data_IF_378974128671
#
_entry.id   IF_378974128671
#
_cell.length_a   1.000
_cell.length_b   1.000
_cell.length_c   1.000
_cell.angle_alpha   90.00
_cell.angle_beta   90.00
_cell.angle_gamma   90.00
#
_symmetry.space_group_name_H-M   'P 1'
#
loop_
_entity.id
_entity.type
_entity.pdbx_description
1 polymer ?
#
# COMPACT_ATOMS: atom_id res chain seq x y z
N UNK A 1 3.20 19.62 -12.81
CA UNK A 1 2.64 18.69 -13.13
C UNK A 1 1.52 18.65 -14.22
N UNK A 2 2.13 19.07 -15.24
CA UNK A 2 1.04 19.07 -16.51
C UNK A 2 1.44 18.22 -17.76
N UNK A 3 2.20 17.10 -17.57
CA UNK A 3 2.90 16.18 -18.35
C UNK A 3 2.36 14.80 -18.70
N UNK A 4 1.41 14.68 -17.22
CA UNK A 4 0.97 13.48 -17.02
C UNK A 4 -0.66 13.10 -17.37
N UNK A 5 -1.08 14.53 -17.47
CA UNK A 5 -2.76 14.33 -18.02
C UNK A 5 -2.93 13.51 -18.84
N UNK A 6 -2.76 13.31 -19.96
CA UNK A 6 -3.10 12.85 -21.38
C UNK A 6 -2.91 11.26 -21.57
N UNK A 7 -1.30 10.73 -20.72
CA UNK A 7 -0.79 9.52 -20.30
C UNK A 7 -2.32 9.07 -19.35
N UNK A 8 -2.68 9.78 -18.69
CA UNK A 8 -3.55 9.33 -17.46
C UNK A 8 -4.87 9.34 -18.34
N UNK A 9 -5.29 9.73 -18.77
CA UNK A 9 -6.45 9.94 -19.88
C UNK A 9 -6.89 9.08 -20.72
N UNK A 10 -5.29 8.88 -21.29
CA UNK A 10 -5.20 7.74 -22.31
C UNK A 10 -5.80 6.31 -21.83
N UNK A 11 -4.87 5.91 -20.32
CA UNK A 11 -5.05 5.12 -19.92
C UNK A 11 -6.21 4.88 -18.62
N UNK A 12 -6.89 5.95 -18.58
CA UNK A 12 -8.82 6.01 -18.21
C UNK A 12 -9.50 5.36 -19.25
N UNK A 13 -9.57 5.97 -20.23
CA UNK A 13 -10.32 5.19 -21.79
C UNK A 13 -9.80 4.52 -21.80
N UNK A 14 -8.74 3.26 -21.77
CA UNK A 14 -8.42 2.03 -21.41
C UNK A 14 -9.39 1.44 -20.33
N UNK A 15 -9.86 2.18 -19.78
CA UNK A 15 -10.27 1.40 -18.48
C UNK A 15 -9.64 1.13 -17.35
N UNK A 16 -8.56 1.64 -17.01
CA UNK A 16 -7.26 1.98 -16.06
C UNK A 16 -8.23 2.71 -14.61
N UNK A 17 -8.17 1.83 -13.60
CA UNK A 17 -8.23 2.13 -12.39
C UNK A 17 -6.52 2.81 -11.90
N UNK A 18 -6.60 4.02 -12.06
CA UNK A 18 -5.27 4.98 -11.44
C UNK A 18 -5.44 5.13 -9.69
N UNK A 19 -4.11 4.71 -9.24
CA UNK A 19 -3.81 5.06 -8.13
C UNK A 19 -2.23 6.02 -8.13
N UNK A 20 -2.10 6.87 -8.17
CA UNK A 20 -1.16 7.65 -8.37
C UNK A 20 -0.52 7.77 -6.87
N UNK A 21 0.44 7.02 -5.99
CA UNK A 21 0.97 7.26 -4.74
C UNK A 21 2.09 7.50 -5.07
N UNK A 22 2.40 8.85 -5.23
CA UNK A 22 3.43 9.81 -5.40
C UNK A 22 4.74 10.35 -4.18
N UNK A 23 3.47 9.51 -3.14
CA UNK A 23 4.72 9.82 -1.61
C UNK A 23 4.43 8.22 -0.99
N UNK A 24 5.82 8.22 -0.10
CA UNK A 24 6.57 6.86 0.75
C UNK A 24 5.36 6.61 1.25
N UNK A 25 4.89 7.31 2.38
CA UNK A 25 3.38 7.30 3.14
C UNK A 25 2.17 5.92 2.49
N UNK A 26 1.99 6.62 1.44
CA UNK A 26 0.74 5.74 0.76
C UNK A 26 1.34 4.64 0.08
N UNK A 27 2.70 4.44 0.32
CA UNK A 27 3.19 2.59 -0.32
C UNK A 27 2.85 1.93 0.36
N UNK A 28 2.34 2.00 1.47
CA UNK A 28 1.46 0.76 2.64
C UNK A 28 0.35 0.47 2.17
N UNK A 29 -0.71 1.22 1.68
CA UNK A 29 -1.85 1.05 0.55
C UNK A 29 -1.97 0.41 -0.51
N UNK A 30 -0.86 0.51 -1.38
CA UNK A 30 -0.87 0.06 -2.85
C UNK A 30 -1.15 -1.31 -2.85
N UNK A 31 -0.70 -2.49 -1.77
CA UNK A 31 -0.98 -3.51 -1.65
C UNK A 31 -2.12 -3.95 -1.71
N UNK A 32 -2.92 -3.02 -1.49
CA UNK A 32 -4.42 -3.11 -1.52
C UNK A 32 -5.42 -3.65 -2.66
N UNK A 33 -4.89 -2.77 -3.64
CA UNK A 33 -5.35 -2.59 -5.09
C UNK A 33 -4.65 -3.28 -6.09
N UNK A 34 -3.46 -4.37 -5.69
CA UNK A 34 -2.97 -5.04 -6.70
C UNK A 34 -3.79 -6.09 -7.03
N UNK A 35 -4.03 -6.46 -7.98
CA UNK A 35 -4.92 -7.84 -8.55
C UNK A 35 -4.35 -8.85 -9.63
N UNK A 36 -4.76 -9.96 -9.46
CA UNK A 36 -3.85 -10.86 -10.50
C UNK A 36 -4.44 -10.54 -11.94
N UNK A 37 -5.84 -10.16 -12.43
CA UNK A 37 -5.94 -9.59 -13.77
C UNK A 37 -6.16 -8.00 -14.15
N UNK A 38 -4.47 -7.58 -13.63
CA UNK A 38 -4.69 -6.51 -14.04
C UNK A 38 -3.03 -6.01 -15.16
N UNK A 39 -3.04 -5.36 -16.14
CA UNK A 39 -1.98 -4.71 -16.51
C UNK A 39 -1.51 -3.36 -15.83
N UNK A 40 -0.54 -3.61 -15.50
CA UNK A 40 0.88 -2.78 -14.22
C UNK A 40 1.13 -1.48 -15.43
N UNK A 41 1.29 -0.35 -15.03
CA UNK A 41 1.70 0.18 -16.05
C UNK A 41 2.67 0.84 -15.09
N UNK A 42 4.08 1.37 -15.25
CA UNK A 42 5.15 2.15 -14.55
C UNK A 42 5.28 3.19 -15.34
N UNK A 43 4.81 4.62 -14.81
CA UNK A 43 5.13 5.67 -15.54
C UNK A 43 5.82 6.42 -15.09
N UNK A 44 7.06 7.13 -15.63
CA UNK A 44 7.67 8.04 -15.03
C UNK A 44 7.92 8.93 -15.83
N UNK A 45 8.33 10.60 -15.36
CA UNK A 45 9.03 11.60 -16.18
C UNK A 45 10.35 11.33 -16.74
N UNK A 46 10.26 10.82 -18.10
CA UNK A 46 11.49 11.12 -18.93
C UNK A 46 12.95 12.26 -18.66
N UNK A 47 12.26 13.59 -17.54
CA UNK A 47 12.95 14.42 -18.10
C UNK A 47 13.88 14.48 -16.72
N UNK A 48 13.72 14.06 -15.74
CA UNK A 48 14.26 14.54 -14.26
C UNK A 48 14.75 13.03 -13.60
N UNK A 49 15.02 13.15 -12.78
CA UNK A 49 15.27 11.68 -12.18
C UNK A 49 14.78 10.93 -11.35
N UNK A 50 13.44 11.01 -12.04
CA UNK A 50 11.84 9.92 -11.90
C UNK A 50 12.88 8.65 -12.33
N UNK A 51 13.54 8.54 -13.78
CA UNK A 51 14.14 7.59 -14.25
C UNK A 51 14.93 6.40 -13.10
N UNK A 52 15.52 7.32 -11.73
CA UNK A 52 16.54 6.36 -11.02
C UNK A 52 15.31 5.77 -9.99
N UNK A 53 13.92 6.37 -9.66
CA UNK A 53 13.07 5.31 -8.81
C UNK A 53 12.11 4.58 -9.35
N UNK A 54 12.43 4.31 -11.03
CA UNK A 54 11.10 2.80 -11.47
C UNK A 54 11.83 1.71 -11.22
N UNK A 55 12.74 1.39 -10.46
CA UNK A 55 13.47 0.17 -9.78
C UNK A 55 12.93 -0.29 -8.81
N UNK A 56 12.62 0.62 -7.81
CA UNK A 56 11.58 0.41 -6.93
C UNK A 56 10.63 0.46 -7.10
N UNK A 57 9.42 0.73 -8.35
CA UNK A 57 8.12 0.27 -8.61
C UNK A 57 7.91 -0.75 -8.90
N UNK A 58 9.06 -1.26 -10.33
CA UNK A 58 9.25 -2.75 -11.02
C UNK A 58 9.20 -4.07 -9.72
N UNK A 59 10.03 -2.92 -8.81
CA UNK A 59 9.83 -4.30 -7.80
C UNK A 59 9.06 -4.82 -6.94
N UNK A 60 8.42 -3.20 -6.63
CA UNK A 60 7.18 -3.61 -5.87
C UNK A 60 6.11 -4.49 -6.58
N UNK A 61 6.02 -3.84 -7.87
CA UNK A 61 4.92 -5.11 -8.68
C UNK A 61 4.92 -6.54 -8.62
N UNK A 62 6.49 -6.35 -9.11
CA UNK A 62 7.06 -7.99 -8.84
C UNK A 62 6.84 -8.48 -7.62
N UNK A 63 7.36 -7.81 -6.94
CA UNK A 63 6.89 -8.51 -5.36
C UNK A 63 5.42 -8.97 -4.59
N UNK A 64 4.52 -8.22 -4.97
CA UNK A 64 2.95 -8.33 -5.27
C UNK A 64 2.43 -8.91 -6.14
N UNK A 65 2.78 -8.75 -7.72
CA UNK A 65 2.08 -9.85 -8.42
C UNK A 65 3.06 -10.65 -9.64
N UNK A 66 3.69 -11.11 -9.16
CA UNK A 66 5.06 -11.47 -9.71
C UNK A 66 5.21 -12.37 -11.12
N UNK A 67 4.16 -12.76 -11.21
CA UNK A 67 3.44 -13.30 -12.74
C UNK A 67 3.39 -12.27 -13.92
N UNK A 68 3.13 -10.89 -13.32
CA UNK A 68 3.51 -9.74 -14.19
C UNK A 68 4.45 -9.07 -14.57
N UNK A 69 4.95 -8.24 -15.39
CA UNK A 69 5.63 -7.38 -16.33
C UNK A 69 5.15 -6.29 -16.68
N UNK A 70 5.03 -5.07 -15.87
CA UNK A 70 5.19 -3.58 -16.26
C UNK A 70 5.62 -3.40 -17.38
N UNK A 71 4.26 -2.73 -18.25
CA UNK A 71 4.28 -1.88 -19.22
C UNK A 71 5.46 -0.44 -18.36
N UNK A 72 6.47 -0.04 -19.05
CA UNK A 72 7.39 1.04 -18.99
C UNK A 72 6.91 2.16 -19.71
N UNK A 73 6.37 3.52 -19.34
CA UNK A 73 6.18 4.27 -20.05
C UNK A 73 6.81 5.64 -19.38
N UNK A 74 7.88 6.22 -20.51
CA UNK A 74 8.28 7.32 -19.91
C UNK A 74 7.50 8.85 -21.16
N UNK A 75 7.28 9.60 -19.49
CA UNK A 75 6.35 10.80 -20.47
C UNK A 75 7.56 11.76 -20.54
N UNK A 76 6.80 13.19 -21.15
CA UNK A 76 7.35 13.83 -21.29
C UNK A 76 8.93 13.77 -22.59
N UNK A 77 8.62 12.94 -23.11
CA UNK A 77 9.53 12.59 -24.35
C UNK A 77 9.37 13.78 -25.16
N UNK A 78 10.79 13.99 -26.03
CA UNK A 78 10.87 15.13 -27.17
C UNK A 78 10.06 16.20 -26.89
N UNK A 79 9.58 16.88 -25.70
CA UNK A 79 9.11 18.18 -25.45
C UNK A 79 10.29 18.73 -25.11
N UNK A 80 10.55 19.72 -26.38
CA UNK A 80 11.83 21.03 -26.11
C UNK A 80 12.48 20.51 -26.74
N UNK A 81 12.48 19.15 -27.72
CA UNK A 81 13.70 18.37 -28.68
C UNK A 81 14.46 17.28 -27.66
N UNK A 82 13.90 17.25 -26.20
CA UNK A 82 14.82 16.12 -25.10
C UNK A 82 13.93 14.75 -25.89
N UNK A 83 15.19 14.01 -25.79
CA UNK A 83 15.31 12.41 -25.73
C UNK A 83 15.09 12.15 -24.15
N UNK A 84 13.74 10.95 -23.99
CA UNK A 84 13.80 10.58 -22.50
C UNK A 84 14.43 9.92 -22.00
N UNK A 85 14.84 9.66 -20.73
CA UNK A 85 16.54 9.57 -20.33
C UNK A 85 15.67 8.13 -19.90
N UNK A 86 16.29 7.07 -19.79
CA UNK A 86 16.19 5.67 -19.63
C UNK A 86 16.62 5.36 -17.69
N UNK A 87 15.97 4.64 -17.55
CA UNK A 87 16.29 4.08 -16.30
C UNK A 87 17.75 3.11 -16.27
N UNK A 88 18.35 2.82 -15.29
CA UNK A 88 19.89 2.10 -15.54
C UNK A 88 19.91 0.97 -16.09
N UNK A 89 20.54 0.19 -16.67
CA UNK A 89 20.24 -0.61 -17.77
C UNK A 89 20.32 -1.96 -16.66
N UNK A 90 20.81 -1.59 -15.70
CA UNK A 90 20.88 -2.79 -14.63
C UNK A 90 19.10 -3.43 -14.31
N UNK A 91 18.44 -2.13 -13.77
CA UNK A 91 17.15 -2.03 -13.33
C UNK A 91 16.61 -2.74 -14.52
N UNK A 92 16.58 -2.78 -15.85
CA UNK A 92 15.68 -2.83 -16.46
C UNK A 92 16.39 -4.19 -17.12
N UNK A 93 17.33 -4.61 -17.07
CA UNK A 93 17.78 -6.42 -17.36
C UNK A 93 17.25 -7.22 -16.14
N UNK A 94 16.71 -6.69 -14.64
CA UNK A 94 16.78 -7.28 -13.68
C UNK A 94 15.17 -7.73 -14.20
N UNK A 95 14.72 -6.83 -14.98
CA UNK A 95 13.33 -7.12 -14.86
C UNK A 95 12.90 -7.56 -15.97
N UNK A 96 13.67 -7.80 -16.70
CA UNK A 96 13.55 -8.46 -18.43
C UNK A 96 13.02 -7.40 -19.21
N UNK A 97 13.13 -5.72 -19.36
CA UNK A 97 12.78 -5.18 -19.55
C UNK A 97 13.96 -4.66 -21.10
N UNK A 98 13.53 -4.34 -22.02
CA UNK A 98 14.65 -4.07 -23.47
C UNK A 98 14.43 -2.81 -23.50
N UNK A 99 15.38 -1.88 -24.00
CA UNK A 99 15.15 -0.03 -23.70
C UNK A 99 13.96 0.38 -25.19
N UNK A 100 14.11 -0.71 -26.03
CA UNK A 100 13.23 -0.65 -26.79
C UNK A 100 11.73 -0.65 -27.01
N UNK A 101 11.34 -1.73 -25.47
CA UNK A 101 10.07 -2.03 -25.07
C UNK A 101 9.34 -0.62 -24.21
N UNK A 102 10.42 0.31 -23.87
CA UNK A 102 10.08 1.49 -23.39
C UNK A 102 9.20 2.24 -24.43
N UNK A 103 7.83 2.31 -23.68
CA UNK A 103 6.96 3.26 -24.35
C UNK A 103 7.15 4.94 -24.43
N UNK A 104 7.83 6.07 -25.40
CA UNK A 104 8.02 7.03 -25.27
C UNK A 104 6.90 7.94 -25.00
N UNK A 105 6.34 9.53 -24.86
CA UNK A 105 5.41 9.56 -24.94
C UNK A 105 5.69 11.53 -24.26
N UNK A 106 4.75 12.02 -25.39
CA UNK A 106 4.31 13.69 -24.96
C UNK A 106 3.50 13.74 -24.32
N UNK A 107 2.59 14.36 -23.65
CA UNK A 107 1.30 14.45 -23.35
C UNK A 107 1.26 16.27 -23.77
N UNK A 108 2.16 16.47 -23.79
CA UNK A 108 2.05 18.28 -24.25
C UNK A 108 1.60 18.06 -25.82
N UNK A 109 2.19 16.70 -26.59
CA UNK A 109 2.21 17.09 -28.47
C UNK A 109 1.18 15.50 -28.72
N UNK A 110 0.72 15.29 -27.83
CA UNK A 110 -0.06 13.65 -27.43
C UNK A 110 0.58 12.52 -28.49
N UNK A 111 2.16 12.87 -29.06
CA UNK A 111 2.99 11.67 -29.58
C UNK A 111 2.86 10.54 -28.84
N UNK A 112 3.21 9.54 -29.17
CA UNK A 112 3.54 8.24 -28.56
C UNK A 112 2.01 7.44 -27.43
N UNK A 113 0.79 8.47 -27.73
CA UNK A 113 -0.18 7.95 -27.17
C UNK A 113 -0.81 6.68 -27.60
N UNK A 114 -1.04 6.51 -29.14
CA UNK A 114 -1.73 5.49 -29.96
C UNK A 114 -0.99 4.37 -29.50
N UNK A 115 0.60 4.24 -29.69
CA UNK A 115 1.81 3.31 -29.43
C UNK A 115 1.35 2.67 -27.60
N UNK A 116 1.08 3.95 -26.99
CA UNK A 116 0.34 2.78 -25.59
C UNK A 116 -0.38 2.29 -25.31
N UNK A 117 -1.97 3.11 -26.25
CA UNK A 117 -2.67 2.28 -26.32
C UNK A 117 -3.02 0.94 -27.36
N UNK A 118 -2.04 0.88 -28.75
CA UNK A 118 -1.39 -0.11 -29.19
C UNK A 118 -1.16 -1.44 -28.13
N UNK A 119 -0.20 -0.90 -27.18
CA UNK A 119 0.75 -1.88 -26.39
C UNK A 119 -0.17 -2.52 -25.34
N UNK A 120 -1.46 -1.63 -25.05
CA UNK A 120 -1.99 -2.13 -23.91
C UNK A 120 -3.35 -3.49 -24.40
N UNK A 121 -4.01 -2.51 -25.55
CA UNK A 121 -5.12 -3.59 -26.08
C UNK A 121 -3.80 -5.08 -26.52
N UNK A 122 -2.93 -5.30 -26.94
CA UNK A 122 -2.13 -6.08 -27.19
C UNK A 122 -1.73 -7.02 -26.28
N UNK A 123 -1.50 -6.17 -24.82
CA UNK A 123 -1.15 -7.03 -23.90
C UNK A 123 -2.40 -7.20 -23.14
N UNK A 124 -3.75 -6.96 -23.19
CA UNK A 124 -4.69 -6.79 -22.47
C UNK A 124 -5.36 -8.53 -23.55
N UNK A 125 -4.73 -8.63 -24.55
CA UNK A 125 -5.37 -9.39 -25.93
C UNK A 125 -4.44 -11.18 -26.01
N UNK A 126 -3.41 -10.79 -25.10
CA UNK A 126 -2.55 -12.22 -24.70
C UNK A 126 -2.77 -12.41 -23.35
N UNK A 127 -3.41 -11.78 -22.60
CA UNK A 127 -3.72 -12.18 -21.15
C UNK A 127 -5.55 -13.02 -21.29
N UNK A 128 -6.01 -13.29 -22.26
CA UNK A 128 -7.29 -13.68 -22.48
C UNK A 128 -7.35 -15.16 -22.85
N UNK A 129 -6.98 -15.64 -21.44
CA UNK A 129 -7.54 -16.80 -21.64
C UNK A 129 -8.73 -17.30 -20.89
N UNK A 130 -9.57 -17.02 -20.83
CA UNK A 130 -10.77 -16.68 -20.22
C UNK A 130 -11.91 -16.70 -21.07
N UNK A 131 -12.00 -18.03 -21.36
CA UNK A 131 -13.66 -18.17 -22.00
C UNK A 131 -14.93 -18.33 -21.22
N UNK A 132 -14.43 -18.93 -20.38
CA UNK A 132 -15.49 -19.47 -19.18
C UNK A 132 -15.99 -18.28 -18.52
N UNK A 133 -15.38 -17.19 -18.27
CA UNK A 133 -15.85 -16.17 -17.50
C UNK A 133 -16.43 -15.37 -18.78
N UNK A 134 -16.29 -15.06 -19.86
CA UNK A 134 -17.06 -14.47 -20.45
C UNK A 134 -18.96 -15.00 -20.89
N UNK A 135 -19.30 -15.46 -19.83
CA UNK A 135 -20.97 -15.72 -20.23
C UNK A 135 -21.18 -14.97 -19.58
N UNK A 136 -22.73 -14.66 -20.43
CA UNK A 136 -23.63 -12.84 -20.62
C UNK A 136 -24.13 -12.95 -18.86
N UNK A 137 -24.40 -14.64 -18.48
CA UNK A 137 -24.66 -14.15 -16.72
C UNK A 137 -23.30 -13.18 -16.01
N UNK A 138 -22.25 -13.70 -16.10
CA UNK A 138 -21.39 -12.90 -15.41
C UNK A 138 -20.87 -11.58 -16.14
N UNK A 139 -21.12 -11.09 -17.17
CA UNK A 139 -21.28 -9.73 -18.06
C UNK A 139 -22.32 -8.80 -17.34
N UNK A 140 -23.28 -9.47 -17.00
CA UNK A 140 -24.63 -8.98 -16.56
C UNK A 140 -24.26 -8.64 -15.03
N UNK A 141 -23.84 -9.70 -14.60
CA UNK A 141 -23.78 -8.85 -12.94
C UNK A 141 -22.17 -7.87 -12.65
N UNK A 142 -21.25 -7.89 -13.64
CA UNK A 142 -20.50 -7.10 -13.71
C UNK A 142 -21.10 -5.80 -14.13
N UNK A 143 -21.64 -5.82 -15.17
CA UNK A 143 -22.36 -4.28 -15.28
C UNK A 143 -23.61 -3.77 -14.30
N UNK A 144 -24.84 -4.71 -13.44
CA UNK A 144 -25.29 -4.21 -12.79
C UNK A 144 -24.04 -3.94 -11.37
N UNK A 145 -23.14 -4.40 -11.02
CA UNK A 145 -22.38 -3.84 -10.03
C UNK A 145 -21.95 -2.30 -10.31
N UNK A 146 -21.52 -2.19 -11.79
CA UNK A 146 -21.27 -0.84 -12.46
C UNK A 146 -22.18 -0.27 -12.21
N UNK A 147 -23.60 -0.06 -12.69
CA UNK A 147 -24.51 0.18 -12.44
C UNK A 147 -24.94 0.91 -10.93
N UNK A 148 -24.87 0.33 -9.71
CA UNK A 148 -25.16 0.11 -8.61
C UNK A 148 -24.06 1.16 -7.97
N UNK A 149 -22.95 1.17 -8.67
CA UNK A 149 -21.42 2.02 -8.00
C UNK A 149 -22.06 3.13 -8.76
N UNK A 150 -22.61 3.92 -9.50
CA UNK A 150 -22.88 4.45 -10.27
C UNK A 150 -24.35 5.50 -9.37
N UNK A 151 -25.05 4.39 -9.28
CA UNK A 151 -26.14 5.17 -8.36
C UNK A 151 -26.50 5.13 -6.92
N UNK A 152 -25.12 4.85 -6.69
CA UNK A 152 -24.64 5.11 -5.13
C UNK A 152 -24.07 5.80 -5.25
N UNK A 153 -22.73 6.24 -5.83
CA UNK A 153 -22.69 7.86 -6.29
C UNK A 153 -23.19 8.70 -6.48
N UNK A 154 -24.22 8.79 -7.20
CA UNK A 154 -25.24 9.79 -7.49
C UNK A 154 -25.58 10.21 -6.30
N UNK A 155 -26.32 9.10 -5.59
CA UNK A 155 -27.26 9.19 -3.95
C UNK A 155 -26.07 9.65 -3.00
N UNK A 156 -24.87 9.77 -3.14
CA UNK A 156 -23.72 10.18 -2.15
C UNK A 156 -23.77 8.99 -1.10
N UNK A 157 -24.06 7.52 -1.53
CA UNK A 157 -23.82 7.00 -0.32
C UNK A 157 -22.56 6.01 -0.60
N UNK A 158 -21.99 5.35 0.72
CA UNK A 158 -20.67 4.79 0.62
C UNK A 158 -21.31 3.27 -0.03
N UNK A 159 -20.45 2.52 -1.57
CA UNK A 159 -20.71 1.73 -2.40
C UNK A 159 -20.25 0.75 -1.48
N UNK A 160 -21.10 0.17 -0.80
CA UNK A 160 -21.17 -0.92 0.27
C UNK A 160 -22.49 -1.23 0.38
N UNK A 161 -22.20 -3.14 -0.07
CA UNK A 161 -23.42 -3.36 0.38
C UNK A 161 -23.63 -4.86 0.65
N UNK A 162 -24.29 -5.36 0.88
CA UNK A 162 -24.63 -6.81 2.28
C UNK A 162 -24.19 -8.15 0.59
N UNK A 163 -23.44 -9.12 1.39
CA UNK A 163 -23.39 -10.36 0.54
C UNK A 163 -24.85 -10.77 0.00
N UNK A 164 -25.83 -10.52 1.21
CA UNK A 164 -27.43 -10.89 0.25
C UNK A 164 -27.32 -10.25 -0.65
N UNK A 165 -27.89 -8.89 -0.63
CA UNK A 165 -27.78 -7.88 -1.82
C UNK A 165 -27.09 -8.32 -3.29
N UNK A 166 -25.75 -8.55 -3.04
CA UNK A 166 -25.13 -9.43 -4.26
C UNK A 166 -25.59 -10.50 -4.54
N UNK A 167 -25.62 -11.73 -3.83
CA UNK A 167 -26.14 -13.19 -3.87
C UNK A 167 -27.55 -12.73 -4.93
N UNK A 168 -28.56 -12.11 -4.05
CA UNK A 168 -29.70 -11.91 -5.05
C UNK A 168 -29.84 -11.10 -6.24
N UNK A 169 -29.01 -10.23 -6.43
CA UNK A 169 -28.39 -9.23 -7.38
C UNK A 169 -28.00 -10.63 -8.84
N UNK A 170 -26.97 -11.47 -8.42
CA UNK A 170 -26.78 -12.39 -8.74
C UNK A 170 -27.36 -13.46 -9.75
N UNK A 171 -28.60 -14.00 -8.61
CA UNK A 171 -29.51 -14.49 -8.86
C UNK A 171 -30.37 -14.21 -9.72
N UNK A 172 -31.25 -13.04 -10.42
CA UNK A 172 -31.56 -12.03 -11.46
C UNK A 172 -30.85 -12.01 -12.20
N UNK A 173 -29.18 -12.11 -12.65
CA UNK A 173 -28.24 -12.41 -13.29
C UNK A 173 -27.79 -14.13 -13.51
N UNK A 174 -29.41 -14.64 -13.84
CA UNK A 174 -29.17 -16.67 -13.81
C UNK A 174 -27.87 -17.29 -13.40
N UNK A 175 -27.30 -16.63 -12.47
CA UNK A 175 -26.44 -16.85 -11.18
C UNK A 175 -27.10 -18.38 -10.28
N UNK A 176 -27.97 -19.20 -10.59
CA UNK A 176 -28.65 -19.89 -9.55
C UNK A 176 -28.18 -20.41 -8.44
N UNK A 177 -26.36 -21.61 -8.49
CA UNK A 177 -26.03 -21.99 -7.61
C UNK A 177 -25.02 -21.24 -7.24
N UNK A 178 -24.76 -21.35 -5.34
CA UNK A 178 -23.83 -20.52 -5.07
C UNK A 178 -22.63 -20.64 -5.39
N UNK A 179 -22.25 -21.97 -6.30
CA UNK A 179 -20.51 -22.17 -6.40
C UNK A 179 -20.76 -21.07 -7.61
N UNK A 180 -21.55 -21.35 -8.74
CA UNK A 180 -21.27 -20.05 -9.79
C UNK A 180 -21.17 -18.61 -9.34
N UNK A 181 -21.90 -18.29 -8.29
CA UNK A 181 -22.26 -17.20 -7.46
C UNK A 181 -20.66 -16.34 -6.81
N UNK A 182 -20.51 -17.40 -6.13
CA UNK A 182 -18.69 -17.35 -5.53
C UNK A 182 -17.82 -17.21 -6.26
N UNK A 183 -18.07 -18.81 -7.19
CA UNK A 183 -16.60 -18.04 -8.93
C UNK A 183 -17.03 -16.50 -9.21
N UNK A 184 -18.21 -16.18 -9.26
CA UNK A 184 -18.20 -15.32 -10.28
C UNK A 184 -17.78 -14.04 -9.72
N UNK A 185 -17.77 -13.80 -8.24
CA UNK A 185 -17.77 -12.68 -6.84
C UNK A 185 -15.92 -12.86 -6.87
N UNK A 186 -15.32 -14.49 -6.85
CA UNK A 186 -13.86 -14.28 -6.67
C UNK A 186 -13.48 -13.32 -8.18
N UNK A 187 -14.05 -13.81 -9.30
CA UNK A 187 -13.43 -13.40 -10.01
C UNK A 187 -13.47 -11.32 -10.56
N UNK A 188 -14.66 -11.45 -10.22
CA UNK A 188 -14.82 -9.40 -10.29
C UNK A 188 -13.87 -9.02 -9.12
N UNK A 189 -13.25 -9.76 -8.26
CA UNK A 189 -12.22 -9.50 -7.30
C UNK A 189 -10.77 -9.36 -7.73
N UNK A 190 -11.03 -10.52 -8.28
CA UNK A 190 -9.20 -10.33 -9.32
C UNK A 190 -9.26 -9.46 -10.34
N UNK A 191 -10.28 -9.45 -10.84
CA UNK A 191 -10.55 -7.93 -12.36
C UNK A 191 -10.67 -6.51 -11.48
N UNK A 192 -10.68 -6.69 -9.76
CA UNK A 192 -10.70 -5.31 -8.92
C UNK A 192 -11.90 -4.47 -9.19
N UNK A 193 -12.98 -5.17 -9.87
CA UNK A 193 -14.43 -4.54 -9.92
C UNK A 193 -14.83 -4.28 -8.78
N UNK A 194 -14.70 -5.26 -7.54
CA UNK A 194 -15.43 -5.14 -6.28
C UNK A 194 -14.36 -5.75 -5.35
N UNK A 195 -14.64 -5.39 -3.86
CA UNK A 195 -13.66 -6.86 -2.93
C UNK A 195 -14.61 -7.23 -1.95
N UNK A 196 -14.75 -8.37 -1.80
CA UNK A 196 -15.45 -8.98 -0.59
C UNK A 196 -14.46 -9.19 0.94
N UNK A 197 -14.49 -9.02 1.89
CA UNK A 197 -13.41 -9.32 2.90
C UNK A 197 -13.91 -10.41 4.25
N UNK A 198 -14.06 -11.80 2.93
CA UNK A 198 -14.77 -12.43 4.57
C UNK A 198 -13.96 -12.76 5.27
N UNK A 199 -12.56 -12.94 5.59
CA UNK A 199 -12.06 -13.15 6.43
C UNK A 199 -11.52 -12.02 7.87
N UNK A 200 -12.08 -10.59 7.33
CA UNK A 200 -12.08 -9.60 8.05
C UNK A 200 -13.38 -9.39 9.71
N UNK A 201 -13.10 -9.62 10.41
CA UNK A 201 -14.27 -9.54 11.34
C UNK A 201 -15.25 -8.65 11.22
N UNK A 202 -16.69 -8.64 11.07
CA UNK A 202 -16.82 -7.54 11.39
C UNK A 202 -17.55 -6.79 9.97
N UNK A 203 -16.86 -7.38 8.78
CA UNK A 203 -17.04 -7.03 7.10
C UNK A 203 -17.39 -8.52 6.41
N UNK A 204 -17.24 -9.43 7.07
CA UNK A 204 -17.54 -10.95 6.88
C UNK A 204 -18.92 -10.67 5.58
N UNK A 205 -19.56 -9.92 5.82
CA UNK A 205 -21.48 -9.57 4.85
C UNK A 205 -21.24 -8.65 4.05
N UNK A 206 -20.02 -7.55 3.86
CA UNK A 206 -20.18 -6.76 3.52
C UNK A 206 -19.25 -6.93 2.05
N UNK A 207 -19.63 -6.96 0.56
CA UNK A 207 -19.25 -6.38 -0.63
C UNK A 207 -18.86 -5.16 -0.90
N UNK A 208 -17.31 -4.52 -0.74
CA UNK A 208 -17.49 -3.24 -1.85
C UNK A 208 -17.88 -3.31 -3.16
N UNK A 209 -18.44 -2.34 -3.66
CA UNK A 209 -18.63 -2.35 -5.33
C UNK A 209 -17.71 -1.61 -5.92
N UNK A 210 -17.35 -0.45 -5.05
CA UNK A 210 -16.57 0.27 -5.79
C UNK A 210 -14.81 0.24 -4.80
N UNK A 211 -14.16 -0.59 -5.09
CA UNK A 211 -12.54 -0.57 -4.05
C UNK A 211 -11.76 1.01 -4.29
N UNK A 212 -12.18 1.73 -4.99
CA UNK A 212 -11.65 3.14 -5.51
C UNK A 212 -11.80 4.23 -4.04
N UNK A 213 -13.34 3.93 -3.53
CA UNK A 213 -13.43 4.41 -2.27
C UNK A 213 -12.65 3.94 -0.66
N UNK A 214 -12.13 3.00 -1.16
CA UNK A 214 -11.17 2.63 0.22
C UNK A 214 -10.24 3.04 0.08
N UNK A 215 -9.70 3.11 -1.48
CA UNK A 215 -8.58 4.11 -1.47
C UNK A 215 -8.32 5.71 -0.53
N UNK A 216 -9.31 5.75 -1.59
CA UNK A 216 -10.14 7.42 -0.83
C UNK A 216 -9.90 7.49 0.92
N UNK A 217 -10.54 6.30 1.70
CA UNK A 217 -10.72 6.29 3.05
C UNK A 217 -9.55 6.27 3.54
N UNK A 218 -8.44 5.01 3.00
CA UNK A 218 -7.48 4.95 3.19
C UNK A 218 -6.39 5.80 3.21
N UNK A 219 -6.42 6.84 2.06
CA UNK A 219 -5.62 8.39 2.01
C UNK A 219 -6.62 9.23 3.16
N UNK A 220 -7.63 9.24 3.69
CA UNK A 220 -7.86 9.95 4.81
C UNK A 220 -7.17 9.73 5.93
N UNK A 221 -7.02 8.71 6.23
CA UNK A 221 -6.37 8.20 7.64
C UNK A 221 -4.79 7.87 7.55
N UNK A 222 -3.90 7.20 6.05
CA UNK A 222 -2.62 7.61 6.20
C UNK A 222 -2.25 8.90 4.68
N UNK A 223 -1.98 9.60 5.64
CA UNK A 223 -1.73 11.23 4.77
C UNK A 223 -0.86 11.59 5.61
N UNK A 224 -0.30 12.75 4.41
CA UNK A 224 0.75 14.05 5.13
C UNK A 224 -0.28 15.11 4.79
N UNK A 225 -1.43 15.08 5.09
CA UNK A 225 -2.42 16.54 5.08
C UNK A 225 -2.15 17.00 6.18
N UNK A 226 -1.93 18.62 6.59
CA UNK A 226 -2.07 19.13 7.58
C UNK A 226 -3.36 18.83 8.41
N UNK A 227 -4.61 19.47 7.40
CA UNK A 227 -5.61 19.08 8.25
C UNK A 227 -6.38 18.32 8.27
N UNK A 228 -6.02 17.03 7.45
CA UNK A 228 -6.47 15.80 7.83
C UNK A 228 -5.66 15.30 8.69
N UNK A 229 -4.17 15.42 9.19
CA UNK A 229 -3.56 14.70 10.59
C UNK A 229 -4.43 15.58 11.54
N UNK A 230 -4.66 17.00 11.86
CA UNK A 230 -5.69 17.56 12.97
C UNK A 230 -7.01 16.77 12.87
N UNK A 231 -7.96 16.55 12.34
CA UNK A 231 -8.73 15.52 12.26
C UNK A 231 -8.68 14.14 12.67
N UNK A 232 -7.39 13.65 13.03
CA UNK A 232 -6.65 12.48 13.65
C UNK A 232 -6.31 13.13 15.22
N UNK A 233 -6.09 14.41 15.47
CA UNK A 233 -6.14 14.66 16.68
C UNK A 233 -4.46 14.88 17.30
N UNK A 234 -3.55 14.92 15.45
CA UNK A 234 -2.41 14.66 14.92
C UNK A 234 -2.08 16.22 15.41
N UNK A 235 -2.17 16.99 16.15
CA UNK A 235 -1.77 18.45 16.50
C UNK A 235 0.09 18.83 15.83
N UNK A 236 0.16 19.77 15.25
CA UNK A 236 1.21 20.01 15.05
C UNK A 236 2.33 20.92 16.01
N UNK A 237 2.37 20.04 17.48
CA UNK A 237 3.92 20.30 17.94
C UNK A 237 5.01 19.79 17.30
N UNK A 238 6.10 21.00 18.02
CA UNK A 238 7.15 20.93 17.31
C UNK A 238 7.94 19.40 17.99
N UNK A 239 7.53 19.04 18.63
CA UNK A 239 7.70 17.96 18.98
C UNK A 239 6.98 16.18 17.99
N UNK A 240 8.16 15.98 17.19
CA UNK A 240 7.65 14.54 16.12
C UNK A 240 7.29 13.48 16.80
N UNK A 241 7.15 13.37 18.12
CA UNK A 241 6.62 12.54 18.82
C UNK A 241 5.34 11.70 18.93
N UNK A 242 4.90 12.54 18.75
CA UNK A 242 2.96 12.24 18.48
C UNK A 242 2.33 12.09 16.96
N UNK A 243 3.66 11.99 16.06
CA UNK A 243 3.45 11.95 14.54
C UNK A 243 2.66 10.34 14.50
N UNK A 244 1.65 9.65 13.99
CA UNK A 244 1.16 8.68 13.77
C UNK A 244 0.93 8.28 14.99
N UNK A 245 0.35 8.54 16.37
CA UNK A 245 -0.76 8.61 16.79
C UNK A 245 -2.03 9.05 16.83
N UNK A 246 -2.52 8.11 17.11
CA UNK A 246 -4.40 8.88 17.69
C UNK A 246 -5.42 8.23 18.41
N UNK A 247 -6.25 8.77 18.56
CA UNK A 247 -7.57 7.83 19.84
C UNK A 247 -8.31 7.10 18.52
N UNK A 248 -8.55 5.85 19.18
CA UNK A 248 -10.02 5.47 18.41
C UNK A 248 -10.98 6.01 18.25
N UNK A 249 -11.21 6.87 18.94
CA UNK A 249 -12.60 8.18 18.61
C UNK A 249 -12.50 8.75 17.77
N UNK A 250 -11.20 9.55 17.48
CA UNK A 250 -10.48 10.19 16.02
C UNK A 250 -10.55 9.30 15.12
N UNK A 251 -10.22 8.19 14.89
CA UNK A 251 -10.18 7.38 13.73
C UNK A 251 -11.31 6.90 13.43
N UNK A 252 -12.17 6.18 14.01
CA UNK A 252 -13.74 6.24 13.76
C UNK A 252 -14.91 7.56 13.51
N UNK A 253 -14.12 8.82 13.96
CA UNK A 253 -14.88 9.98 13.32
C UNK A 253 -14.40 10.39 12.28
N UNK A 254 -12.73 9.69 11.46
CA UNK A 254 -12.85 9.99 10.35
C UNK A 254 -13.74 8.70 9.77
N UNK A 255 -13.74 7.90 9.95
CA UNK A 255 -14.31 6.72 9.34
C UNK A 255 -16.05 6.64 8.92
N UNK A 256 -16.39 7.29 9.80
CA UNK A 256 -17.65 7.89 9.87
C UNK A 256 -18.16 9.13 9.08
N UNK A 257 -16.99 10.28 9.06
CA UNK A 257 -17.43 11.06 8.06
C UNK A 257 -17.38 10.45 6.20
N UNK A 258 -16.65 9.48 6.13
CA UNK A 258 -16.59 8.87 4.69
C UNK A 258 -17.75 7.53 4.93
N UNK A 259 -18.20 6.96 5.85
CA UNK A 259 -19.42 6.06 5.60
C UNK A 259 -20.33 6.60 6.98
N UNK A 260 -21.38 7.44 6.66
CA UNK A 260 -22.32 7.70 7.61
C UNK A 260 -23.43 6.33 7.74
N UNK A 261 -23.82 5.93 8.94
CA UNK A 261 -24.18 5.21 9.78
C UNK A 261 -25.32 4.39 8.31
N UNK A 262 -25.45 3.40 7.17
CA UNK A 262 -26.59 3.33 6.82
C UNK A 262 -27.89 2.73 7.70
N UNK A 263 -29.05 3.05 7.29
CA UNK A 263 -30.41 2.92 7.99
C UNK A 263 -30.66 1.42 7.84
N UNK A 264 -29.50 0.27 7.76
CA UNK A 264 -29.52 -0.88 8.14
C UNK A 264 -28.97 -1.43 9.29
N UNK A 265 -28.37 -0.61 10.30
CA UNK A 265 -28.61 -1.10 11.69
C UNK A 265 -26.93 -1.67 11.91
N UNK A 266 -26.01 -1.73 10.83
CA UNK A 266 -24.98 -2.16 11.32
C UNK A 266 -23.43 -1.03 11.27
N UNK A 267 -22.96 -0.48 12.22
CA UNK A 267 -21.87 0.08 12.27
C UNK A 267 -20.89 -0.58 11.22
N UNK A 268 -20.77 -0.15 10.23
CA UNK A 268 -19.37 -0.71 9.44
C UNK A 268 -18.14 -0.16 9.68
N UNK A 269 -18.37 1.00 10.27
CA UNK A 269 -16.62 1.60 11.17
C UNK A 269 -16.02 0.46 11.61
N UNK A 270 -16.31 -0.21 12.26
CA UNK A 270 -15.65 -1.50 13.54
C UNK A 270 -15.42 -2.06 12.46
N UNK A 271 -15.89 -2.90 11.55
CA UNK A 271 -15.32 -3.98 10.41
C UNK A 271 -14.24 -2.79 9.45
N UNK A 272 -14.28 -1.78 9.48
CA UNK A 272 -13.52 -0.70 7.90
C UNK A 272 -12.35 -0.45 8.84
N UNK A 273 -12.14 -0.29 10.23
CA UNK A 273 -11.23 -0.48 11.56
C UNK A 273 -10.50 -1.54 11.56
N UNK A 274 -10.79 -2.60 11.33
CA UNK A 274 -10.60 -3.97 11.24
C UNK A 274 -9.67 -4.18 9.85
N UNK A 275 -10.64 -3.85 9.06
CA UNK A 275 -9.86 -4.29 7.85
C UNK A 275 -8.27 -3.42 7.72
N UNK A 276 -8.46 -2.24 8.26
CA UNK A 276 -7.23 -1.39 8.08
C UNK A 276 -5.68 -2.03 8.84
N UNK A 277 -6.81 -2.56 10.52
CA UNK A 277 -5.63 -3.19 11.47
C UNK A 277 -4.53 -4.53 10.58
N UNK A 278 -5.94 -5.42 9.57
CA UNK A 278 -5.42 -6.54 8.91
C UNK A 278 -4.58 -6.12 7.74
N UNK A 279 -4.98 -4.80 7.07
CA UNK A 279 -3.54 -4.73 5.99
C UNK A 279 -2.62 -4.34 6.69
N UNK A 280 -2.55 -3.90 8.20
CA UNK A 280 -1.17 -3.53 9.20
C UNK A 280 -1.31 -2.12 8.85
N UNK A 281 -2.15 -0.87 8.68
CA UNK A 281 -2.18 0.62 7.95
C UNK A 281 -2.88 1.29 9.47
N UNK A 282 -3.17 0.37 10.71
CA UNK A 282 -3.47 0.51 11.81
C UNK A 282 -3.30 -0.59 12.70
N UNK A 283 -2.51 -0.06 13.94
CA UNK A 283 -2.97 -0.66 15.44
C UNK A 283 -3.79 -0.54 16.42
N UNK A 284 -4.49 -0.80 17.12
CA UNK A 284 -5.56 -0.19 18.25
C UNK A 284 -5.11 -0.62 18.98
N UNK A 285 -4.41 -0.25 20.11
CA UNK A 285 -3.99 -0.05 21.36
C UNK A 285 -5.77 -0.81 22.48
N UNK A 286 -5.22 -1.46 23.31
CA UNK A 286 -6.34 -1.67 24.50
C UNK A 286 -6.77 -0.15 25.20
N UNK A 287 -5.73 0.63 25.07
CA UNK A 287 -5.95 1.67 26.22
C UNK A 287 -6.75 2.85 25.20
N UNK A 288 -7.30 2.58 24.49
CA UNK A 288 -8.59 3.41 23.42
C UNK A 288 -7.37 4.19 22.71
N UNK A 289 -5.83 3.91 22.18
CA UNK A 289 -5.20 4.64 21.18
C UNK A 289 -4.99 3.99 20.25
N UNK A 290 -4.39 4.54 19.33
CA UNK A 290 -4.19 3.69 17.92
C UNK A 290 -3.05 4.30 17.14
N UNK A 291 -2.35 3.58 16.65
CA UNK A 291 -0.77 3.70 15.88
C UNK A 291 -1.23 3.56 14.90
N UNK A 292 -0.95 4.32 13.63
CA UNK A 292 -0.81 4.74 12.14
C UNK A 292 0.84 4.15 11.66
N UNK A 293 1.22 3.00 11.71
CA UNK A 293 2.86 3.34 11.29
C UNK A 293 3.51 3.31 10.40
N UNK A 294 2.76 3.76 8.98
CA UNK A 294 3.40 4.66 7.81
C UNK A 294 3.07 6.20 8.08
N UNK A 295 3.20 6.66 9.25
CA UNK A 295 3.02 7.85 9.54
C UNK A 295 3.93 8.20 10.62
N UNK A 296 4.50 7.48 11.18
CA UNK A 296 5.57 7.41 12.30
C UNK A 296 7.01 8.13 11.92
N UNK A 297 7.85 8.63 12.45
CA UNK A 297 8.73 9.39 12.20
C UNK A 297 9.69 7.89 11.63
N UNK A 298 10.26 8.57 10.50
CA UNK A 298 11.36 7.27 10.01
C UNK A 298 12.95 7.38 10.75
N UNK A 299 13.16 6.27 11.22
CA UNK A 299 14.64 6.36 11.81
C UNK A 299 15.47 5.28 11.04
N UNK A 300 15.22 4.32 10.15
CA UNK A 300 15.63 3.79 9.03
C UNK A 300 17.24 4.37 9.11
N UNK A 301 17.15 5.53 8.73
CA UNK A 301 18.58 6.36 8.65
C UNK A 301 19.66 6.40 9.85
N UNK A 302 19.41 5.83 10.96
CA UNK A 302 19.98 5.51 11.73
C UNK A 302 20.60 4.33 11.81
N UNK A 303 22.44 4.18 12.44
CA UNK A 303 22.98 3.15 12.54
C UNK A 303 22.85 1.79 13.61
N UNK A 304 22.78 0.83 13.36
CA UNK A 304 22.55 0.05 14.19
C UNK A 304 23.33 0.32 14.91
N UNK A 305 24.54 0.69 14.89
CA UNK A 305 25.08 0.97 16.40
C UNK A 305 24.75 2.17 17.26
N UNK A 306 23.94 2.78 16.46
CA UNK A 306 23.32 4.33 16.79
C UNK A 306 22.35 3.72 18.16
N UNK A 307 21.23 2.88 17.30
CA UNK A 307 20.08 2.25 18.08
C UNK A 307 20.48 1.48 19.15
N UNK A 308 21.28 0.54 18.95
CA UNK A 308 22.22 -0.22 19.80
C UNK A 308 22.69 0.44 21.27
N UNK A 309 23.17 1.51 21.29
CA UNK A 309 23.55 2.34 22.04
C UNK A 309 22.30 3.48 22.98
N UNK A 310 21.11 3.41 22.39
CA UNK A 310 20.73 4.18 22.77
C UNK A 310 19.60 2.80 23.72
N UNK A 311 19.22 1.87 23.28
CA UNK A 311 18.45 0.51 24.47
C UNK A 311 19.86 0.59 25.70
N UNK A 312 20.64 0.37 25.35
CA UNK A 312 22.16 0.29 26.48
C UNK A 312 22.02 1.32 27.43
N UNK A 313 21.60 2.51 26.93
CA UNK A 313 22.00 3.56 27.85
C UNK A 313 20.40 4.17 28.69
N UNK A 314 19.38 3.40 28.87
CA UNK A 314 18.29 3.47 29.62
C UNK A 314 18.61 2.75 30.86
N UNK A 315 18.52 3.12 32.17
CA UNK A 315 18.30 2.33 34.04
C UNK A 315 16.97 2.06 33.17
N UNK A 316 16.89 0.74 33.85
CA UNK A 316 15.52 0.15 33.83
C UNK A 316 14.99 0.94 35.30
N UNK A 317 13.34 1.65 35.20
CA UNK A 317 12.84 1.90 36.08
C UNK A 317 12.05 0.76 36.91
N UNK A 318 13.05 0.18 37.36
CA UNK A 318 12.57 -0.62 38.43
C UNK A 318 13.25 -0.31 39.71
N UNK A 319 12.43 -0.69 41.05
CA UNK A 319 12.86 -0.23 42.27
C UNK A 319 13.53 -1.57 42.62
N UNK A 320 13.74 -2.15 42.33
CA UNK A 320 14.17 -3.68 42.30
C UNK A 320 15.76 -3.98 41.87
N UNK A 321 16.50 -4.76 42.48
CA UNK A 321 17.62 -5.01 42.68
C UNK A 321 17.92 -5.88 41.25
N UNK A 322 18.10 -4.86 40.28
CA UNK A 322 18.75 -5.73 38.97
C UNK A 322 19.75 -6.96 39.03
N UNK A 323 19.69 -8.07 38.42
CA UNK A 323 20.60 -9.17 38.64
C UNK A 323 22.39 -8.59 38.27
N UNK A 324 22.98 -8.25 39.22
CA UNK A 324 24.37 -7.95 39.39
C UNK A 324 24.72 -9.14 37.95
N UNK A 325 25.04 -8.94 37.00
CA UNK A 325 25.85 -9.32 35.78
C UNK A 325 26.43 -8.80 34.25
N UNK A 326 26.69 -8.95 33.26
CA UNK A 326 26.81 -8.58 32.60
C UNK A 326 25.95 -8.57 31.48
N UNK A 327 25.03 -7.70 31.07
CA UNK A 327 23.61 -7.21 30.10
C UNK A 327 23.89 -8.90 29.26
N UNK A 328 23.34 -9.63 28.58
CA UNK A 328 23.41 -10.80 27.65
C UNK A 328 22.21 -10.15 26.71
N UNK A 329 22.76 -9.85 25.51
CA UNK A 329 22.06 -9.61 24.31
C UNK A 329 22.13 -10.56 22.93
N UNK A 330 20.99 -10.80 22.63
CA UNK A 330 20.60 -11.47 21.65
C UNK A 330 20.06 -10.92 19.96
N UNK A 331 20.39 -10.97 19.20
CA UNK A 331 20.32 -9.89 18.01
C UNK A 331 20.14 -11.61 17.13
N UNK A 332 19.08 -11.79 16.25
CA UNK A 332 18.72 -11.87 14.87
C UNK A 332 18.99 -10.74 14.08
N UNK A 333 19.73 -11.03 13.11
CA UNK A 333 20.07 -9.84 11.62
C UNK A 333 19.18 -10.89 10.00
N UNK A 334 18.44 -9.99 9.57
CA UNK A 334 17.93 -10.77 8.47
C UNK A 334 18.14 -10.03 7.33
N UNK A 335 18.68 -10.43 6.20
CA UNK A 335 19.29 -9.15 4.84
C UNK A 335 18.28 -9.88 4.23
N UNK A 336 17.22 -8.94 3.50
CA UNK A 336 16.32 -9.09 2.55
C UNK A 336 16.82 -8.77 1.36
N UNK A 337 16.58 -9.05 0.05
CA UNK A 337 16.93 -8.53 -1.19
C UNK A 337 16.35 -6.62 -1.13
N UNK A 338 14.99 -7.18 -1.17
CA UNK A 338 14.01 -6.08 -0.80
C UNK A 338 12.95 -5.99 0.03
N UNK A 339 12.50 -5.49 0.88
CA UNK A 339 11.24 -5.35 1.80
C UNK A 339 10.29 -4.30 1.83
N UNK A 340 9.04 -4.67 1.71
CA UNK A 340 7.81 -3.65 1.50
C UNK A 340 7.51 -2.93 2.27
N UNK A 341 6.97 -1.70 2.85
CA UNK A 341 6.83 -0.81 3.67
C UNK A 341 5.24 -1.40 4.26
N UNK A 342 4.64 -2.11 3.08
CA UNK A 342 3.55 -2.87 3.86
C UNK A 342 3.63 -4.39 4.72
N UNK A 343 4.38 -4.56 4.57
CA UNK A 343 4.90 -5.83 5.09
C UNK A 343 5.78 -5.66 6.35
N UNK A 344 6.55 -4.19 6.82
CA UNK A 344 7.24 -3.97 7.78
C UNK A 344 5.62 -3.59 8.37
N UNK A 345 5.18 -2.35 8.03
CA UNK A 345 4.17 -1.91 8.77
C UNK A 345 3.13 -2.91 9.47
N UNK A 346 2.55 -4.08 8.63
CA UNK A 346 1.73 -5.25 9.20
C UNK A 346 2.38 -5.95 9.87
N UNK A 347 4.13 -6.33 9.99
CA UNK A 347 4.60 -6.80 11.20
C UNK A 347 4.83 -6.24 12.19
N UNK A 348 4.80 -4.73 11.93
CA UNK A 348 4.78 -3.89 13.30
C UNK A 348 3.58 -4.17 14.39
N UNK A 349 2.21 -4.02 13.27
CA UNK A 349 1.05 -4.35 14.03
C UNK A 349 0.87 -5.44 14.60
N UNK A 350 1.36 -6.70 13.85
CA UNK A 350 1.09 -7.74 14.85
C UNK A 350 2.07 -7.90 16.00
N UNK A 351 3.59 -7.70 15.70
CA UNK A 351 4.34 -7.53 16.85
C UNK A 351 3.69 -6.91 18.33
N UNK A 352 2.67 -5.99 17.86
CA UNK A 352 2.27 -5.15 19.45
C UNK A 352 1.22 -5.81 19.41
N UNK A 353 0.20 -6.73 18.24
CA UNK A 353 -0.64 -7.26 19.06
C UNK A 353 -0.70 -8.70 19.87
N UNK A 354 0.58 -9.44 19.33
CA UNK A 354 0.72 -10.50 19.88
C UNK A 354 1.77 -10.58 21.13
N UNK A 355 1.85 -9.15 21.63
CA UNK A 355 2.63 -9.16 22.87
C UNK A 355 1.81 -8.45 23.63
N UNK A 356 0.61 -8.59 24.25
CA UNK A 356 -0.51 -7.78 25.34
C UNK A 356 0.61 -7.26 26.34
N UNK A 357 1.57 -8.31 27.17
CA UNK A 357 1.63 -8.22 28.47
C UNK A 357 2.67 -7.20 28.41
N UNK A 358 3.02 -6.84 27.31
CA UNK A 358 4.62 -5.76 27.00
C UNK A 358 4.47 -4.32 27.13
N UNK A 359 4.89 -3.77 27.83
CA UNK A 359 5.17 -2.04 27.79
C UNK A 359 5.71 -1.52 26.57
N UNK A 360 4.54 -0.95 25.91
CA UNK A 360 5.40 -0.23 24.31
C UNK A 360 6.51 1.18 24.87
N UNK A 361 7.52 1.30 24.68
CA UNK A 361 8.00 2.39 25.36
C UNK A 361 8.93 3.14 24.41
N UNK A 362 8.80 2.79 23.15
CA UNK A 362 9.08 3.81 21.99
C UNK A 362 8.38 3.38 20.27
N UNK A 363 7.57 3.85 20.02
CA UNK A 363 7.88 3.35 18.13
C UNK A 363 7.79 4.57 17.14
N UNK A 364 8.60 3.92 16.25
CA UNK A 364 8.69 4.76 14.64
C UNK A 364 8.59 3.76 13.56
N UNK A 365 8.83 4.23 12.72
CA UNK A 365 8.35 3.73 11.31
C UNK A 365 9.45 2.20 11.33
N UNK A 366 8.63 1.14 11.15
CA UNK A 366 9.11 -0.03 11.09
C UNK A 366 10.03 -0.74 11.99
N UNK A 367 9.98 -0.39 13.40
CA UNK A 367 10.44 -0.15 14.27
C UNK A 367 9.98 -0.02 15.89
N UNK A 368 9.92 -0.55 16.89
CA UNK A 368 9.50 -0.65 18.28
C UNK A 368 10.74 -0.52 19.19
N UNK A 369 10.43 -0.20 20.29
CA UNK A 369 10.67 -0.80 21.72
C UNK A 369 9.89 -1.24 22.63
N UNK A 370 10.06 -2.24 22.91
CA UNK A 370 9.06 -3.11 24.36
C UNK A 370 9.61 -3.48 25.05
N UNK A 371 8.98 -3.20 26.41
CA UNK A 371 9.61 -4.19 27.98
C UNK A 371 8.81 -5.56 28.13
N UNK A 372 9.16 -6.12 28.02
CA UNK A 372 8.76 -7.55 28.81
C UNK A 372 8.56 -7.42 30.47
N UNK A 373 7.24 -7.98 31.22
CA UNK A 373 7.39 -8.15 33.08
C UNK A 373 9.01 -8.32 33.33
N UNK A 374 9.41 -9.73 32.96
CA UNK A 374 10.41 -10.21 32.92
C UNK A 374 11.95 -9.24 33.04
N UNK A 375 11.91 -7.82 32.34
CA UNK A 375 12.79 -7.04 31.89
C UNK A 375 13.66 -6.92 30.57
N UNK A 376 13.12 -8.33 29.70
CA UNK A 376 13.85 -8.42 28.69
C UNK A 376 13.13 -6.65 27.70
N UNK A 377 14.01 -6.32 26.87
CA UNK A 377 13.81 -5.32 25.94
C UNK A 377 13.60 -5.57 24.34
N UNK A 378 12.62 -5.96 23.66
CA UNK A 378 12.20 -6.17 22.44
C UNK A 378 12.55 -5.09 21.82
N UNK A 379 13.67 -5.05 20.81
CA UNK A 379 13.49 -4.09 19.61
C UNK A 379 13.83 -4.69 18.19
N UNK A 380 12.75 -4.25 17.26
CA UNK A 380 12.52 -4.60 16.20
C UNK A 380 12.97 -3.12 15.73
N UNK A 381 14.30 -3.18 14.18
CA UNK A 381 14.55 -1.99 14.03
C UNK A 381 14.83 -2.49 12.58
N UNK A 382 15.00 -1.56 11.63
CA UNK A 382 15.08 -2.18 9.89
C UNK A 382 15.92 -0.48 9.39
N UNK A 383 16.90 -1.21 8.86
CA UNK A 383 17.97 0.18 8.44
C UNK A 383 17.92 0.18 7.07
N UNK A 384 17.86 1.09 5.91
CA UNK A 384 18.39 0.25 4.44
C UNK A 384 19.64 0.66 4.25
N UNK A 385 20.19 -0.07 3.89
CA UNK A 385 21.49 0.27 2.99
C UNK A 385 21.46 1.55 2.08
N UNK A 386 21.84 2.63 2.83
CA UNK A 386 21.84 3.48 1.65
C UNK A 386 23.39 3.26 0.98
N UNK A 387 23.14 2.59 -0.71
CA UNK A 387 24.28 2.26 -1.38
C UNK A 387 24.32 4.10 -1.46
N UNK A 388 25.69 4.45 -1.12
CA UNK A 388 25.88 5.57 -1.34
C UNK A 388 25.81 6.03 -3.23
N UNK A 389 24.86 5.75 -4.02
CA UNK A 389 24.83 6.74 -5.22
C UNK A 389 25.10 8.31 -5.45
N UNK A 390 25.63 8.79 -4.87
CA UNK A 390 25.96 10.20 -4.95
C UNK A 390 27.55 10.12 -4.71
N UNK A 391 28.50 10.57 -5.90
CA UNK A 391 29.32 11.23 -6.25
C UNK A 391 30.47 9.88 -6.85
N UNK A 392 30.90 9.87 -8.36
CA UNK A 392 32.01 9.50 -8.77
C UNK A 392 33.44 9.88 -8.16
N UNK A 393 33.52 10.17 -6.76
CA UNK A 393 35.12 9.80 -6.54
C UNK A 393 35.45 8.35 -5.77
N UNK A 394 36.08 7.53 -6.74
CA UNK A 394 36.33 6.61 -6.24
C UNK A 394 37.55 6.53 -4.87
N UNK A 395 37.76 5.44 -4.25
CA UNK A 395 38.90 4.55 -3.03
C UNK A 395 38.40 4.65 -1.96
N UNK A 396 38.51 3.34 -1.18
CA UNK A 396 38.95 2.21 -1.54
C UNK A 396 38.61 0.84 -0.69
N UNK A 397 38.12 -0.18 -0.74
CA UNK A 397 38.08 -1.35 -0.21
C UNK A 397 38.70 -1.49 0.86
N UNK A 398 38.23 -1.24 2.25
CA UNK A 398 39.15 -1.88 3.34
C UNK A 398 38.37 -3.04 4.11
N UNK A 399 38.82 -4.29 3.82
CA UNK A 399 39.21 -5.33 4.69
C UNK A 399 38.40 -5.50 5.96
N UNK A 400 37.98 -6.32 6.34
CA UNK A 400 37.30 -6.79 7.32
C UNK A 400 38.63 -7.18 8.66
N UNK A 401 38.26 -6.35 9.72
CA UNK A 401 39.12 -7.57 11.01
C UNK A 401 38.01 -7.72 12.23
N UNK A 402 37.88 -9.33 12.81
CA UNK A 402 37.36 -9.62 13.30
C UNK A 402 38.15 -9.22 14.89
N UNK A 403 37.36 -9.04 15.80
CA UNK A 403 37.20 -9.35 17.08
C UNK A 403 36.30 -9.62 17.80
#
# INVERSE_FOLDING_TARGET
>A
MIGHEEAVKALLQAGANTEAATKEVYWSTHAFFMVRDALYVTVYSGRDNGKDSVGDFLDRVKLLVPEKTPLLVATRAWEGGFIAQEPPASVLEAHGIKANDIIRLSSLTGQGVDELKHALISKASEASVFSDWLSRANLNVREQVRQMRADYEKANKPPLITLGEFEDMAKRCDLTTPDNRRRCMDRLTDMGELRHFSDVPGLEDVVVIDPRWLADLMSKIVTTDAGRMAKLGMENGQNSRNKGWTSMKALEKVVKSVCPASSSGGSWVDGLVRLMQHCGLVYAAANGMAVIPPMLPDRMTQSLKSHRAALVKQPGSQSGHLPAGPRRWWSAQYEYGRLLDHRLSRLLCRLLLLLPDVEVLDVWRFGARLRRPQGDVLAMTCTRRLDKWMDGRGVPSEVASSS
#
